data_IF_494713965604
#
_entry.id   IF_494713965604
#
_cell.length_a   1.000
_cell.length_b   1.000
_cell.length_c   1.000
_cell.angle_alpha   90.00
_cell.angle_beta   90.00
_cell.angle_gamma   90.00
#
_symmetry.space_group_name_H-M   'P 1'
#
loop_
_entity.id
_entity.type
_entity.pdbx_description
1 polymer ?
#
# COMPACT_ATOMS: atom_id res chain seq x y z
N UNK A 1 11.57 4.39 -28.89
CA UNK A 1 10.30 4.58 -28.77
C UNK A 1 9.76 5.84 -27.50
N UNK A 2 9.06 6.52 -28.29
CA UNK A 2 9.16 7.56 -26.95
C UNK A 2 7.79 7.36 -26.14
N UNK A 3 7.93 7.32 -24.58
CA UNK A 3 6.70 6.94 -24.63
C UNK A 3 5.37 7.98 -24.42
N UNK A 4 4.72 7.62 -24.13
CA UNK A 4 3.32 8.70 -24.34
C UNK A 4 3.60 9.81 -23.51
N UNK A 5 3.76 9.68 -22.20
CA UNK A 5 4.07 10.97 -21.21
C UNK A 5 5.12 11.96 -21.99
N UNK A 6 5.78 11.83 -22.88
CA UNK A 6 7.45 12.54 -23.70
C UNK A 6 8.30 12.41 -22.73
N UNK A 7 8.32 11.36 -21.46
CA UNK A 7 9.29 11.19 -20.88
C UNK A 7 10.67 9.91 -21.28
N UNK A 8 11.76 10.83 -20.55
CA UNK A 8 12.56 9.74 -21.47
C UNK A 8 12.99 8.14 -20.75
N UNK A 9 13.73 7.52 -21.54
CA UNK A 9 13.60 6.16 -21.45
C UNK A 9 14.30 5.59 -20.04
N UNK A 10 15.00 6.68 -19.20
CA UNK A 10 15.30 6.20 -17.88
C UNK A 10 14.87 7.42 -16.62
N UNK A 11 13.88 8.48 -17.34
CA UNK A 11 13.21 9.08 -16.45
C UNK A 11 11.60 8.59 -15.62
N UNK A 12 11.68 9.16 -14.40
CA UNK A 12 10.71 8.44 -13.52
C UNK A 12 9.51 9.58 -13.55
N UNK A 13 8.35 9.39 -13.79
CA UNK A 13 7.16 9.98 -13.20
C UNK A 13 7.42 11.25 -12.46
N UNK A 14 7.08 12.10 -12.27
CA UNK A 14 7.29 13.03 -11.14
C UNK A 14 6.72 12.47 -9.95
N UNK A 15 7.11 12.26 -8.92
CA UNK A 15 6.56 11.91 -7.21
C UNK A 15 7.00 13.12 -6.76
N UNK A 16 5.55 12.82 -5.69
CA UNK A 16 5.29 13.83 -4.70
C UNK A 16 5.02 13.11 -3.57
N UNK A 17 5.44 12.64 -2.32
CA UNK A 17 4.82 11.98 -1.36
C UNK A 17 4.40 13.30 0.04
N UNK A 18 3.20 13.19 -0.10
CA UNK A 18 2.49 13.90 1.19
C UNK A 18 2.52 13.51 2.62
N UNK A 19 3.13 13.76 3.82
CA UNK A 19 2.96 12.66 4.54
C UNK A 19 1.76 13.70 5.76
N UNK A 20 1.60 12.24 6.43
CA UNK A 20 0.52 13.32 7.93
C UNK A 20 -1.04 13.92 7.44
N UNK A 21 -1.50 13.17 6.48
CA UNK A 21 -2.95 13.63 5.54
C UNK A 21 -3.81 12.65 6.11
N UNK A 22 -3.70 11.39 7.36
CA UNK A 22 -4.93 11.00 7.78
C UNK A 22 -4.47 11.68 9.61
N UNK A 23 -6.01 12.21 10.58
CA UNK A 23 -5.70 12.26 11.84
C UNK A 23 -5.80 11.14 12.51
N UNK A 24 -6.08 9.92 12.46
CA UNK A 24 -5.78 8.71 13.08
C UNK A 24 -5.05 7.96 13.19
N UNK A 25 -4.62 7.47 11.64
CA UNK A 25 -3.21 6.40 11.52
C UNK A 25 -2.00 7.23 11.99
N UNK A 26 -1.00 6.10 12.80
CA UNK A 26 -0.05 6.25 13.19
C UNK A 26 1.30 7.13 12.05
N UNK A 27 0.80 6.62 10.86
CA UNK A 27 1.45 6.78 9.48
C UNK A 27 0.53 7.48 8.51
N UNK A 28 0.65 8.28 7.71
CA UNK A 28 -0.02 8.45 6.58
C UNK A 28 0.46 9.00 5.34
N UNK A 29 0.37 8.33 3.95
CA UNK A 29 1.23 9.28 2.84
C UNK A 29 0.36 9.25 1.98
N UNK A 30 0.08 10.52 1.03
CA UNK A 30 -0.28 10.41 -0.07
C UNK A 30 0.74 10.44 -1.04
N UNK A 31 0.75 8.77 -1.90
CA UNK A 31 2.10 8.91 -2.96
C UNK A 31 1.47 9.43 -4.26
N UNK A 32 2.25 10.12 -5.05
CA UNK A 32 1.68 10.42 -6.17
C UNK A 32 2.78 10.29 -7.16
N UNK A 33 2.79 9.13 -8.09
CA UNK A 33 3.94 9.25 -8.86
C UNK A 33 2.68 9.41 -10.32
N UNK A 34 3.40 11.02 -10.90
CA UNK A 34 2.60 11.26 -12.08
C UNK A 34 0.88 11.53 -11.49
N UNK A 35 0.20 11.14 -12.59
CA UNK A 35 -1.64 10.94 -12.51
C UNK A 35 -2.00 10.18 -11.63
N UNK A 36 -0.68 9.20 -11.08
CA UNK A 36 -1.58 7.79 -10.31
C UNK A 36 -1.12 8.64 -8.63
N UNK A 37 -2.42 8.43 -8.06
CA UNK A 37 -2.65 8.68 -6.76
C UNK A 37 -2.60 7.68 -5.72
N UNK A 38 -2.28 7.23 -4.18
CA UNK A 38 -2.54 6.14 -3.56
C UNK A 38 -2.30 6.82 -2.66
N UNK A 39 -3.47 6.36 -1.63
CA UNK A 39 -3.65 6.80 -0.02
C UNK A 39 -3.14 5.59 0.97
N UNK A 40 -1.93 6.39 1.43
CA UNK A 40 -1.60 5.00 2.04
C UNK A 40 -1.65 5.00 4.00
N UNK A 41 -1.98 4.46 4.20
CA UNK A 41 -2.19 4.41 6.00
C UNK A 41 -1.12 3.06 6.87
N UNK A 42 -0.42 3.53 7.58
CA UNK A 42 -0.02 2.90 8.91
C UNK A 42 -0.65 2.59 9.82
N UNK A 43 -1.13 1.57 10.23
CA UNK A 43 -2.06 1.10 11.68
C UNK A 43 -0.49 0.23 12.68
N UNK A 44 -0.60 0.34 13.94
CA UNK A 44 -0.02 -0.57 14.38
C UNK A 44 -0.85 -1.30 15.03
N UNK A 45 -0.78 -2.53 15.06
CA UNK A 45 -1.49 -3.33 16.36
C UNK A 45 -0.27 -4.51 16.71
N UNK A 46 -1.09 -4.17 18.28
CA UNK A 46 -0.37 -4.59 19.65
C UNK A 46 -0.18 -6.30 19.48
N UNK A 47 -0.26 -7.15 18.41
CA UNK A 47 0.10 -8.36 18.35
C UNK A 47 0.70 -8.76 16.67
N UNK A 48 0.86 -9.92 16.82
CA UNK A 48 1.31 -10.88 15.51
C UNK A 48 0.78 -11.56 14.97
N UNK A 49 0.91 -12.01 14.15
CA UNK A 49 0.56 -13.72 13.66
C UNK A 49 0.83 -14.44 14.61
N UNK A 50 -0.22 -15.71 15.25
CA UNK A 50 0.30 -16.83 15.66
C UNK A 50 1.53 -17.36 15.64
N UNK A 51 2.41 -17.28 14.23
CA UNK A 51 3.84 -18.34 13.77
C UNK A 51 4.59 -17.03 14.24
N UNK A 52 4.30 -15.82 14.49
CA UNK A 52 5.57 -14.80 15.08
C UNK A 52 6.03 -14.68 16.56
N UNK A 53 4.82 -15.29 17.51
CA UNK A 53 4.66 -14.96 18.61
C UNK A 53 5.74 -15.89 19.61
N UNK A 54 6.45 -15.20 20.49
CA UNK A 54 7.94 -15.27 21.17
C UNK A 54 8.77 -15.51 20.39
N UNK A 55 8.91 -14.25 18.93
CA UNK A 55 10.14 -14.53 18.28
C UNK A 55 10.61 -13.18 18.44
N UNK A 56 10.02 -12.29 19.02
CA UNK A 56 10.72 -10.64 19.71
C UNK A 56 10.64 -10.17 18.39
N UNK A 57 10.18 -10.46 17.32
CA UNK A 57 10.14 -9.86 16.14
C UNK A 57 8.49 -8.80 15.99
N UNK A 58 8.44 -7.98 15.00
CA UNK A 58 7.46 -7.58 14.17
C UNK A 58 7.09 -8.26 13.02
N UNK A 59 6.03 -7.78 12.10
CA UNK A 59 5.26 -7.91 10.93
C UNK A 59 4.91 -6.98 10.56
N UNK A 60 4.46 -6.89 9.07
CA UNK A 60 4.52 -5.92 8.12
C UNK A 60 3.93 -6.44 7.35
N UNK A 61 2.31 -6.07 6.76
CA UNK A 61 1.56 -6.92 6.25
C UNK A 61 0.31 -5.50 5.83
N UNK A 62 0.23 -5.73 4.28
CA UNK A 62 -0.85 -4.75 3.32
C UNK A 62 -1.50 -5.23 3.00
N UNK A 63 -2.60 -4.29 2.94
CA UNK A 63 -4.70 -4.59 2.14
C UNK A 63 -4.17 -3.43 1.05
N UNK A 64 -4.87 -3.71 0.36
CA UNK A 64 -4.87 -2.98 -1.79
C UNK A 64 -6.50 -2.82 -1.84
N UNK A 65 -6.91 -1.97 -2.36
CA UNK A 65 -8.01 -1.41 -2.90
C UNK A 65 -8.07 -0.98 -4.08
N UNK A 66 -8.72 -0.07 -4.82
CA UNK A 66 -9.08 0.47 -5.52
C UNK A 66 -10.42 1.44 -5.56
N UNK A 67 -10.38 2.55 -5.52
CA UNK A 67 -12.06 3.73 -5.69
C UNK A 67 -12.21 3.09 -6.75
N UNK A 68 -13.69 3.20 -6.80
CA UNK A 68 -15.03 2.84 -8.28
C UNK A 68 -14.40 4.37 -8.89
N UNK A 69 -13.89 4.95 -8.47
CA UNK A 69 -13.45 6.20 -9.57
C UNK A 69 -12.31 6.30 -10.09
N UNK A 70 -11.06 5.58 -9.72
CA UNK A 70 -9.88 5.44 -9.55
C UNK A 70 -9.20 5.63 -11.01
N UNK A 71 -10.70 5.04 -11.43
CA UNK A 71 -10.27 4.80 -13.32
C UNK A 71 -11.41 5.61 -13.94
N UNK A 72 -11.01 5.98 -15.34
CA UNK A 72 -11.61 6.15 -16.38
C UNK A 72 -13.09 6.35 -16.24
N UNK A 73 -13.41 4.48 -16.09
CA UNK A 73 -14.88 4.16 -16.21
C UNK A 73 -15.55 4.07 -14.38
N UNK A 74 -16.63 4.09 -13.70
CA UNK A 74 -16.62 3.49 -12.62
C UNK A 74 -16.37 1.64 -12.70
N UNK A 75 -15.32 1.30 -11.70
CA UNK A 75 -15.44 -0.29 -11.27
C UNK A 75 -16.55 -0.68 -10.08
N UNK A 76 -16.78 -1.72 -9.91
CA UNK A 76 -17.76 -2.30 -8.45
C UNK A 76 -16.49 -2.31 -7.80
N UNK A 77 -16.68 -2.11 -6.14
CA UNK A 77 -15.68 -2.07 -5.38
C UNK A 77 -15.90 -4.01 -4.94
N UNK A 78 -14.86 -4.82 -4.70
CA UNK A 78 -14.80 -5.74 -4.14
C UNK A 78 -15.26 -6.37 -3.20
N UNK A 79 -15.71 -5.42 -2.53
CA UNK A 79 -16.77 -5.64 -1.21
C UNK A 79 -18.24 -6.22 -1.07
N UNK A 80 -18.44 -5.34 -2.49
CA UNK A 80 -19.93 -5.63 -3.13
C UNK A 80 -19.87 -7.04 -3.87
N UNK A 81 -19.13 -7.46 -4.51
CA UNK A 81 -18.62 -8.94 -5.29
C UNK A 81 -18.53 -10.28 -4.04
N UNK A 82 -18.38 -9.71 -2.50
CA UNK A 82 -18.07 -10.95 -1.56
C UNK A 82 -16.86 -11.19 -1.71
N UNK A 83 -15.97 -11.07 -2.60
CA UNK A 83 -14.38 -11.33 -2.55
C UNK A 83 -13.77 -10.66 -3.21
N UNK A 84 -12.12 -10.61 -2.99
CA UNK A 84 -10.97 -10.03 -3.47
C UNK A 84 -11.01 -11.12 -5.06
N UNK A 85 -10.07 -10.26 -5.84
CA UNK A 85 -9.86 -11.38 -7.24
C UNK A 85 -8.51 -11.50 -6.78
N UNK A 86 -8.04 -12.23 -7.67
CA UNK A 86 -6.29 -12.44 -7.33
C UNK A 86 -5.53 -11.41 -7.62
N UNK A 87 -5.89 -10.61 -8.88
CA UNK A 87 -4.90 -9.69 -8.55
C UNK A 87 -4.64 -8.60 -7.50
N UNK A 88 -5.85 -8.41 -6.65
CA UNK A 88 -5.81 -7.88 -5.50
C UNK A 88 -5.19 -8.46 -4.48
N UNK A 89 -5.35 -9.52 -4.63
CA UNK A 89 -4.52 -10.98 -3.47
C UNK A 89 -3.14 -10.56 -4.19
N UNK A 90 -3.05 -10.34 -5.21
CA UNK A 90 -1.21 -10.66 -5.51
C UNK A 90 -0.46 -9.41 -5.28
N UNK A 91 -1.38 -8.45 -5.31
CA UNK A 91 -0.89 -6.95 -5.12
C UNK A 91 -0.61 -6.73 -3.62
N UNK A 92 -1.41 -7.37 -2.91
CA UNK A 92 -1.39 -7.28 -1.85
C UNK A 92 -0.26 -7.81 -0.61
N UNK A 93 0.05 -9.37 -1.50
CA UNK A 93 1.56 -9.78 -0.79
C UNK A 93 2.76 -9.29 -2.02
N UNK A 94 2.85 -8.74 -2.84
CA UNK A 94 3.55 -8.06 -3.27
C UNK A 94 4.18 -6.62 -2.11
N UNK A 95 3.18 -5.68 -2.24
CA UNK A 95 3.14 -4.63 -1.36
C UNK A 95 3.95 -4.95 -0.15
N UNK A 96 3.27 -6.01 0.64
CA UNK A 96 3.20 -6.55 2.34
C UNK A 96 5.34 -6.68 1.95
N UNK A 97 5.70 -7.58 1.11
CA UNK A 97 6.85 -8.44 0.86
C UNK A 97 8.10 -7.00 -0.01
N UNK A 98 7.27 -6.43 -0.24
CA UNK A 98 8.48 -4.88 -0.21
C UNK A 98 8.35 -4.13 1.00
N UNK A 99 7.33 -4.32 1.65
CA UNK A 99 7.81 -3.26 2.81
C UNK A 99 8.50 -4.27 4.23
N UNK A 100 8.62 -5.41 3.76
CA UNK A 100 9.01 -6.06 4.46
C UNK A 100 10.86 -6.17 4.41
N UNK A 101 10.73 -5.77 2.95
CA UNK A 101 12.56 -5.75 2.58
C UNK A 101 13.28 -4.13 3.25
N UNK A 102 12.16 -3.23 3.21
CA UNK A 102 12.70 -2.19 3.46
C UNK A 102 12.35 -2.05 5.12
N UNK A 103 12.27 -3.19 5.99
CA UNK A 103 11.83 -2.63 7.65
C UNK A 103 12.69 -3.63 7.84
N UNK A 104 13.65 -3.52 9.25
CA UNK A 104 14.15 -4.48 9.72
C UNK A 104 13.43 -4.81 10.76
N UNK A 105 12.66 -6.26 10.60
CA UNK A 105 11.97 -6.53 11.33
C UNK A 105 12.51 -6.84 13.07
N UNK A 106 13.26 -7.13 13.14
CA UNK A 106 14.13 -7.53 14.50
C UNK A 106 14.24 -6.84 15.28
N UNK A 107 13.90 -5.13 15.14
CA UNK A 107 14.25 -3.90 15.47
C UNK A 107 12.58 -3.85 15.71
N UNK A 108 11.51 -4.14 15.12
CA UNK A 108 10.15 -3.79 15.72
C UNK A 108 10.10 -4.72 16.62
N UNK A 109 9.20 -4.68 17.88
CA UNK A 109 8.72 -5.23 18.86
C UNK A 109 7.61 -6.16 18.36
N UNK A 110 7.49 -7.12 19.40
CA UNK A 110 5.81 -7.95 18.85
C UNK A 110 4.75 -7.53 18.30
N UNK A 111 4.97 -6.74 17.15
CA UNK A 111 3.68 -5.48 16.74
C UNK A 111 3.74 -5.93 15.42
N UNK A 112 2.12 -5.67 14.78
CA UNK A 112 1.82 -5.71 13.14
C UNK A 112 1.48 -4.65 12.46
N UNK A 113 2.47 -3.76 11.33
CA UNK A 113 2.03 -2.91 10.89
C UNK A 113 1.28 -3.05 9.74
N UNK A 114 -0.09 -2.94 9.99
CA UNK A 114 -0.85 -2.65 8.76
C UNK A 114 -0.59 -1.63 7.87
N UNK A 115 -0.84 -1.81 6.57
CA UNK A 115 -0.17 -0.76 5.74
C UNK A 115 -1.73 -1.09 4.87
N UNK A 116 -2.22 -0.19 4.60
CA UNK A 116 -3.53 0.28 3.59
C UNK A 116 -3.27 0.73 2.64
N UNK A 117 -3.47 0.22 1.54
CA UNK A 117 -3.02 1.28 0.24
C UNK A 117 -4.62 1.44 -0.51
N UNK A 118 -4.95 2.56 -1.08
CA UNK A 118 -5.67 3.08 -1.89
C UNK A 118 -5.74 3.78 -3.08
N UNK A 119 -6.20 3.02 -3.62
CA UNK A 119 -5.56 4.10 -5.60
C UNK A 119 -6.92 4.85 -5.89
N UNK A 120 -6.64 6.21 -5.55
CA UNK A 120 -7.88 7.40 -5.65
C UNK A 120 -7.72 7.95 -6.76
N UNK A 121 -7.09 7.29 -7.89
CA UNK A 121 -6.77 7.42 -9.22
C UNK A 121 -5.75 7.19 -9.90
N UNK A 122 -5.70 6.89 -11.27
CA UNK A 122 -4.67 5.53 -11.89
C UNK A 122 -4.75 6.17 -13.58
#
# INVERSE_FOLDING_TARGET
MARPSGRSANALREIELITNISKHAEGSCLAKFGDTHVLCTATIEDRVPHWMKNTGRGWVTAEYGMLPRSTNTRTDREAARGKQSGRTQEIQRMVGRALRCAVDLAMLPEVTLWIDCDVLQA
#
